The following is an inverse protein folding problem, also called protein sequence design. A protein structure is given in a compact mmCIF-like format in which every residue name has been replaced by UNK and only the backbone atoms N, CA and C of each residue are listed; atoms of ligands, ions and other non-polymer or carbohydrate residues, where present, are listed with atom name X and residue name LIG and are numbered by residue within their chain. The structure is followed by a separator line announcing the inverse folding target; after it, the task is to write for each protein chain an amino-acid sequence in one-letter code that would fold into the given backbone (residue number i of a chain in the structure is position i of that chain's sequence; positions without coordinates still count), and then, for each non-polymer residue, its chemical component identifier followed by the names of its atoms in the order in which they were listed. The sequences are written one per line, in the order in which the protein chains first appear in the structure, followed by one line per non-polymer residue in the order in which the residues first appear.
data_IF_446887001003
#
_entry.id   IF_446887001003
#
_cell.length_a   1.000
_cell.length_b   1.000
_cell.length_c   1.000
_cell.angle_alpha   90.00
_cell.angle_beta   90.00
_cell.angle_gamma   90.00
#
_symmetry.space_group_name_H-M   'P 1'
#
loop_
_entity.id
_entity.type
_entity.pdbx_description
1 polymer ?
#
# COMPACT_ATOMS: atom_id res chain seq x y z
N UNK A 1 -41.97 22.13 -35.66
CA UNK A 1 -40.73 20.91 -36.44
C UNK A 1 -39.49 21.87 -36.74
N UNK A 2 -38.60 21.39 -35.87
CA UNK A 2 -37.14 22.48 -35.85
C UNK A 2 -36.26 21.53 -37.11
N UNK A 3 -35.69 22.08 -38.25
CA UNK A 3 -35.37 21.79 -39.06
C UNK A 3 -33.84 22.63 -38.63
N UNK A 4 -32.78 21.05 -38.30
CA UNK A 4 -31.58 21.23 -37.82
C UNK A 4 -30.72 21.17 -39.53
N UNK A 5 -30.53 22.44 -39.62
CA UNK A 5 -29.50 22.28 -40.67
C UNK A 5 -28.83 21.37 -41.26
N UNK A 6 -28.40 21.20 -42.52
CA UNK A 6 -27.36 19.57 -42.75
C UNK A 6 -26.28 20.10 -42.29
N UNK A 7 -25.90 20.97 -42.98
CA UNK A 7 -24.37 21.93 -42.52
C UNK A 7 -24.13 22.07 -41.18
N UNK A 8 -24.75 22.01 -40.19
CA UNK A 8 -24.93 21.83 -38.83
C UNK A 8 -24.28 20.65 -38.17
N UNK A 9 -25.35 19.78 -38.69
CA UNK A 9 -24.85 18.07 -38.55
C UNK A 9 -23.15 17.67 -39.10
N UNK A 10 -23.31 18.25 -39.97
CA UNK A 10 -21.52 17.89 -40.53
C UNK A 10 -20.29 18.83 -39.86
N UNK A 11 -20.56 19.88 -39.76
CA UNK A 11 -19.56 20.36 -38.51
C UNK A 11 -19.47 19.87 -37.18
N UNK A 12 -21.02 19.40 -36.25
CA UNK A 12 -20.66 18.35 -35.62
C UNK A 12 -19.78 16.77 -35.47
N UNK A 13 -20.57 16.54 -36.68
CA UNK A 13 -19.88 15.03 -36.48
C UNK A 13 -18.07 15.31 -37.13
N UNK A 14 -17.92 16.46 -37.77
CA UNK A 14 -16.05 16.70 -37.72
C UNK A 14 -15.64 17.32 -36.86
N UNK A 15 -16.44 17.64 -35.69
CA UNK A 15 -15.58 17.87 -34.64
C UNK A 15 -15.59 17.16 -33.94
N UNK A 16 -16.77 16.04 -33.81
CA UNK A 16 -16.78 14.75 -32.92
C UNK A 16 -16.00 13.73 -33.34
N UNK A 17 -15.59 13.46 -34.53
CA UNK A 17 -14.41 12.90 -35.44
C UNK A 17 -12.72 13.38 -34.90
N UNK A 18 -12.60 15.03 -35.18
CA UNK A 18 -11.63 15.35 -34.52
C UNK A 18 -11.00 15.02 -32.91
N UNK A 19 -12.43 15.23 -31.83
CA UNK A 19 -12.16 15.02 -30.67
C UNK A 19 -11.79 13.01 -30.56
N UNK A 20 -12.77 12.72 -31.07
CA UNK A 20 -12.54 10.61 -31.58
C UNK A 20 -11.02 10.47 -31.70
N UNK A 21 -10.51 11.13 -32.98
CA UNK A 21 -9.42 10.92 -33.10
C UNK A 21 -7.92 11.40 -32.37
N UNK A 22 -7.94 12.51 -31.80
CA UNK A 22 -6.94 12.99 -31.05
C UNK A 22 -7.33 12.32 -29.37
N UNK A 23 -8.41 11.97 -29.19
CA UNK A 23 -8.32 10.60 -28.18
C UNK A 23 -7.73 9.67 -27.95
N UNK A 24 -8.27 8.96 -29.41
CA UNK A 24 -7.68 7.24 -29.31
C UNK A 24 -6.25 7.47 -29.79
N UNK A 25 -5.66 8.40 -30.50
CA UNK A 25 -4.19 8.34 -30.64
C UNK A 25 -3.29 9.05 -29.75
N UNK A 26 -4.03 9.87 -28.13
CA UNK A 26 -3.72 9.92 -27.12
C UNK A 26 -3.09 8.48 -26.61
N UNK A 27 -4.27 7.94 -26.45
CA UNK A 27 -4.34 6.23 -25.71
C UNK A 27 -3.25 5.23 -25.85
N UNK A 28 -3.30 5.49 -27.55
CA UNK A 28 -2.24 4.06 -28.43
C UNK A 28 -0.81 4.81 -27.87
N UNK A 29 -0.44 5.97 -27.75
CA UNK A 29 1.08 6.47 -28.24
C UNK A 29 1.28 6.54 -26.36
N UNK A 30 0.43 6.10 -25.37
CA UNK A 30 0.84 5.98 -23.87
C UNK A 30 0.93 4.98 -23.78
N UNK A 31 0.51 3.71 -24.49
CA UNK A 31 0.52 2.52 -23.74
C UNK A 31 1.86 1.63 -23.95
N UNK A 32 2.60 2.65 -25.25
CA UNK A 32 3.85 2.30 -25.67
C UNK A 32 5.13 2.87 -24.67
N UNK A 33 4.32 3.95 -24.34
CA UNK A 33 5.82 4.30 -23.32
C UNK A 33 5.61 3.72 -21.72
N UNK A 34 5.12 2.84 -21.70
CA UNK A 34 4.63 1.48 -19.90
C UNK A 34 6.08 1.69 -19.61
N UNK A 35 6.84 1.45 -18.86
CA UNK A 35 7.77 1.04 -18.74
C UNK A 35 7.50 0.29 -17.01
N UNK A 36 8.10 -0.84 -16.63
CA UNK A 36 8.24 -1.54 -15.96
C UNK A 36 9.50 -2.26 -15.50
N UNK A 37 9.35 -2.24 -13.76
CA UNK A 37 10.88 -3.08 -13.05
C UNK A 37 10.44 -4.02 -11.92
N UNK A 38 10.98 -5.23 -12.03
CA UNK A 38 10.59 -6.12 -10.59
C UNK A 38 11.48 -5.82 -9.62
N UNK A 39 11.51 -5.24 -8.64
CA UNK A 39 11.95 -5.27 -7.20
C UNK A 39 11.69 -6.54 -6.38
N UNK A 40 13.12 -6.39 -5.15
CA UNK A 40 12.46 -7.97 -4.00
C UNK A 40 12.78 -6.97 -2.88
N UNK A 41 11.94 -7.38 -2.24
CA UNK A 41 11.75 -6.64 -0.46
C UNK A 41 13.52 -7.54 -0.23
N UNK A 42 14.16 -7.24 0.98
CA UNK A 42 15.36 -7.63 1.67
C UNK A 42 14.92 -9.16 2.42
N UNK A 43 15.37 -10.05 2.22
CA UNK A 43 15.78 -11.24 2.53
C UNK A 43 14.63 -11.53 4.11
N UNK A 44 13.36 -12.31 4.49
CA UNK A 44 13.15 -12.90 5.92
C UNK A 44 12.91 -14.08 5.62
N UNK A 45 12.74 -14.59 6.76
CA UNK A 45 12.81 -16.32 7.21
C UNK A 45 11.42 -16.37 8.03
N UNK A 46 11.03 -17.57 7.35
CA UNK A 46 9.75 -18.13 7.96
C UNK A 46 9.56 -19.78 8.54
N UNK A 47 9.35 -20.01 9.79
CA UNK A 47 9.72 -21.44 10.10
C UNK A 47 7.75 -21.51 10.08
N UNK A 48 7.69 -22.94 10.26
CA UNK A 48 5.97 -23.28 10.89
C UNK A 48 5.57 -22.60 12.03
N UNK A 49 4.40 -21.68 11.54
CA UNK A 49 3.63 -20.70 12.72
C UNK A 49 4.21 -19.40 12.87
N UNK A 50 6.04 -19.61 12.61
CA UNK A 50 6.33 -17.96 12.69
C UNK A 50 5.60 -17.02 11.89
N UNK A 51 5.77 -15.79 12.68
CA UNK A 51 5.32 -14.42 12.30
C UNK A 51 6.84 -13.44 11.71
N UNK A 52 5.98 -12.82 10.56
CA UNK A 52 7.36 -11.34 10.63
C UNK A 52 6.31 -10.42 10.49
N UNK A 53 6.76 -9.47 11.03
CA UNK A 53 5.94 -8.13 11.02
C UNK A 53 7.28 -6.66 10.58
N UNK A 54 7.99 -7.14 9.83
CA UNK A 54 8.74 -6.22 9.35
C UNK A 54 8.34 -4.45 8.56
N UNK A 55 9.77 -3.66 8.93
CA UNK A 55 9.47 -2.67 7.50
C UNK A 55 10.60 -2.12 7.18
N UNK A 56 11.05 -2.15 5.78
CA UNK A 56 12.04 -2.05 5.17
C UNK A 56 11.90 -0.42 4.53
N UNK A 57 12.91 0.46 5.20
CA UNK A 57 12.94 1.46 4.36
C UNK A 57 14.15 1.92 3.20
N UNK A 58 14.02 2.63 2.50
CA UNK A 58 14.47 3.02 1.59
C UNK A 58 14.34 1.94 0.53
N UNK A 59 13.73 0.90 0.35
CA UNK A 59 13.80 0.10 -0.60
C UNK A 59 13.53 0.70 -2.17
N UNK A 60 14.04 -0.06 -3.08
CA UNK A 60 14.48 0.12 -4.89
C UNK A 60 12.79 0.59 -5.32
N UNK A 61 12.78 1.81 -6.20
CA UNK A 61 11.35 1.82 -6.72
C UNK A 61 11.94 3.04 -7.75
N UNK A 62 11.30 3.00 -8.88
CA UNK A 62 11.32 4.05 -10.32
C UNK A 62 11.96 5.60 -9.84
N UNK A 63 12.66 6.08 -10.11
CA UNK A 63 13.37 7.63 -9.93
C UNK A 63 12.68 8.61 -10.93
N UNK A 64 12.60 9.72 -10.49
CA UNK A 64 12.23 10.99 -11.40
C UNK A 64 10.78 11.19 -10.82
N UNK A 65 10.38 12.11 -11.78
CA UNK A 65 8.69 12.59 -11.12
C UNK A 65 7.92 11.62 -12.82
N UNK A 66 7.48 10.49 -11.74
CA UNK A 66 6.52 9.97 -12.88
C UNK A 66 5.46 9.51 -12.49
N UNK A 67 4.46 9.12 -13.50
CA UNK A 67 3.24 8.38 -12.93
C UNK A 67 2.61 6.76 -13.03
N UNK A 68 3.18 7.03 -12.03
CA UNK A 68 2.52 5.55 -11.74
C UNK A 68 1.22 4.67 -11.75
N UNK A 69 1.25 3.14 -13.05
CA UNK A 69 0.13 2.92 -13.64
C UNK A 69 -0.16 1.38 -13.04
N UNK A 70 0.68 0.94 -12.38
CA UNK A 70 0.32 -0.15 -11.73
C UNK A 70 1.60 -0.67 -10.22
N UNK A 71 0.82 -1.15 -9.21
CA UNK A 71 2.33 -1.95 -8.51
C UNK A 71 1.14 -3.21 -7.90
N UNK A 72 2.02 -4.50 -7.93
CA UNK A 72 1.76 -6.33 -7.99
C UNK A 72 3.02 -6.23 -7.15
N UNK A 73 2.16 -7.12 -5.86
CA UNK A 73 3.69 -7.80 -5.33
C UNK A 73 3.13 -9.04 -4.93
N UNK A 74 3.94 -10.05 -4.66
CA UNK A 74 3.75 -11.51 -4.51
C UNK A 74 4.43 -12.10 -3.67
N UNK A 75 4.54 -12.89 -2.54
CA UNK A 75 5.97 -13.83 -1.63
C UNK A 75 6.05 -14.77 -2.47
N UNK A 76 7.66 -14.70 -2.65
CA UNK A 76 8.40 -15.72 -3.43
C UNK A 76 9.07 -16.12 -2.30
N UNK A 77 9.80 -17.63 -3.06
CA UNK A 77 10.51 -18.37 -2.68
C UNK A 77 12.22 -17.71 -3.30
N UNK A 78 13.49 -18.20 -2.75
CA UNK A 78 14.81 -17.78 -3.57
C UNK A 78 15.00 -18.38 -4.86
N UNK A 79 13.96 -18.60 -5.37
CA UNK A 79 14.02 -19.26 -6.69
C UNK A 79 13.09 -18.73 -7.78
N UNK A 80 12.37 -17.76 -7.16
CA UNK A 80 11.19 -16.53 -7.59
C UNK A 80 10.07 -17.44 -7.84
N UNK A 81 9.74 -18.65 -7.64
CA UNK A 81 8.14 -19.30 -7.37
C UNK A 81 7.41 -18.63 -6.02
N UNK A 82 6.27 -18.27 -7.03
CA UNK A 82 5.25 -17.76 -5.67
C UNK A 82 4.48 -18.83 -4.65
N UNK A 83 4.52 -18.69 -3.57
CA UNK A 83 3.93 -19.32 -2.44
C UNK A 83 2.79 -19.15 -2.55
N UNK A 84 2.45 -20.36 -2.07
CA UNK A 84 0.65 -20.25 -1.39
C UNK A 84 0.12 -20.02 -0.69
N UNK A 85 -0.94 -19.08 -0.36
CA UNK A 85 -1.45 -18.53 1.23
C UNK A 85 -1.68 -19.42 2.24
N UNK A 86 -1.81 -20.39 1.90
CA UNK A 86 -2.27 -21.90 2.50
C UNK A 86 -1.02 -22.42 3.24
N UNK A 87 -0.10 -21.87 3.14
CA UNK A 87 1.37 -22.23 3.70
C UNK A 87 2.03 -21.11 4.07
N UNK A 88 1.70 -19.80 3.30
CA UNK A 88 2.63 -18.63 3.92
C UNK A 88 1.62 -17.51 3.75
N UNK A 89 0.95 -17.12 4.61
CA UNK A 89 -0.12 -16.15 4.72
C UNK A 89 0.40 -14.95 4.82
N UNK A 90 0.27 -14.00 2.95
CA UNK A 90 0.49 -12.89 3.71
C UNK A 90 -0.52 -11.96 3.93
N UNK A 91 -0.60 -11.67 5.81
CA UNK A 91 -1.24 -10.98 5.81
C UNK A 91 -2.03 -9.42 5.46
N UNK A 92 -0.20 -8.84 5.37
CA UNK A 92 -0.52 -7.18 4.65
C UNK A 92 0.82 -7.31 4.11
N UNK A 93 0.91 -6.13 2.84
CA UNK A 93 2.32 -5.78 2.27
C UNK A 93 1.97 -4.11 1.89
N UNK A 94 2.15 -3.37 3.38
CA UNK A 94 1.93 -1.69 3.00
C UNK A 94 2.84 -1.24 2.78
N UNK A 95 2.73 -0.56 1.56
CA UNK A 95 3.51 0.27 0.83
C UNK A 95 3.51 1.68 0.73
N UNK A 96 4.23 2.86 1.49
CA UNK A 96 3.95 3.90 1.71
C UNK A 96 5.10 4.74 1.51
N UNK A 97 4.79 6.41 1.02
CA UNK A 97 6.26 7.28 0.44
C UNK A 97 6.46 7.94 1.84
N UNK A 98 7.96 8.24 1.62
CA UNK A 98 7.91 9.34 3.09
C UNK A 98 9.26 10.17 2.05
N UNK A 99 9.39 11.17 3.02
CA UNK A 99 10.63 12.12 2.94
C UNK A 99 11.87 12.23 3.84
N UNK A 100 13.06 11.95 3.70
CA UNK A 100 14.20 11.55 4.61
C UNK A 100 15.07 12.83 4.40
N UNK A 101 15.38 13.40 5.27
CA UNK A 101 16.46 14.34 5.22
C UNK A 101 17.72 14.00 5.01
N UNK A 102 18.23 14.49 3.92
CA UNK A 102 19.64 13.93 3.49
C UNK A 102 20.57 13.84 4.47
N UNK A 103 20.76 14.78 5.40
CA UNK A 103 22.01 14.11 6.65
C UNK A 103 22.07 13.70 7.56
N UNK A 104 20.84 12.78 7.64
CA UNK A 104 20.68 11.56 8.38
C UNK A 104 22.23 10.49 8.06
N UNK A 105 22.55 10.19 8.99
CA UNK A 105 23.85 8.64 8.69
C UNK A 105 22.46 7.80 9.32
N UNK A 106 22.41 6.66 8.69
CA UNK A 106 22.00 5.32 9.38
C UNK A 106 22.68 4.63 10.31
N UNK A 107 21.72 4.32 11.17
CA UNK A 107 22.47 3.33 12.44
C UNK A 107 20.75 2.30 12.01
N UNK A 108 21.21 0.80 11.89
CA UNK A 108 20.13 0.11 11.57
C UNK A 108 19.35 -0.58 12.56
N UNK A 109 19.11 -0.59 13.79
CA UNK A 109 18.67 -0.41 14.74
C UNK A 109 17.24 0.36 15.50
N UNK A 110 16.85 1.21 14.82
CA UNK A 110 15.49 1.99 14.88
C UNK A 110 14.05 2.01 14.09
N UNK A 111 13.97 0.88 12.70
CA UNK A 111 12.92 0.57 12.31
C UNK A 111 11.85 0.68 12.72
N UNK A 112 12.17 0.54 13.91
CA UNK A 112 10.24 1.14 14.99
C UNK A 112 10.04 1.79 15.37
N UNK A 113 11.22 2.79 15.65
CA UNK A 113 11.14 4.28 15.90
C UNK A 113 11.19 5.47 14.86
N UNK A 114 10.89 5.10 13.70
CA UNK A 114 11.27 6.11 12.54
C UNK A 114 10.26 7.02 12.38
N UNK A 115 8.74 6.45 12.86
CA UNK A 115 7.50 7.33 12.91
C UNK A 115 7.69 8.54 13.67
N UNK A 116 8.54 8.54 14.87
CA UNK A 116 8.84 9.92 15.86
C UNK A 116 10.20 10.73 15.26
N UNK A 117 11.13 10.39 14.33
CA UNK A 117 12.20 10.95 14.37
C UNK A 117 11.44 12.32 13.42
N UNK A 118 11.99 13.14 13.58
CA UNK A 118 11.73 14.88 12.83
C UNK A 118 12.48 14.92 11.39
N UNK A 119 13.62 13.64 11.15
CA UNK A 119 14.38 13.13 9.71
C UNK A 119 13.32 12.78 8.81
N UNK A 120 11.90 12.08 9.53
CA UNK A 120 10.96 11.33 8.58
C UNK A 120 9.82 11.46 8.35
N UNK A 121 9.53 12.21 7.28
CA UNK A 121 7.85 12.56 6.94
C UNK A 121 7.26 11.67 6.36
N UNK A 122 6.35 11.06 6.62
CA UNK A 122 5.57 10.01 6.06
C UNK A 122 4.61 10.98 4.96
N UNK A 123 4.66 10.60 3.84
CA UNK A 123 3.34 11.23 3.16
C UNK A 123 2.28 10.46 2.71
N UNK A 124 1.45 10.63 3.08
CA UNK A 124 -0.02 10.45 3.20
C UNK A 124 -1.04 10.05 1.83
N UNK A 125 -1.46 8.69 1.64
CA UNK A 125 -2.82 9.41 0.50
C UNK A 125 -3.54 10.39 1.07
N UNK A 126 -4.83 10.48 -0.15
CA UNK A 126 -5.48 11.52 0.11
C UNK A 126 -6.85 11.30 1.32
N UNK A 127 -6.97 10.03 1.69
CA UNK A 127 -7.87 9.61 2.73
C UNK A 127 -8.18 10.69 3.83
N UNK A 128 -9.55 10.42 3.97
CA UNK A 128 -10.04 11.14 5.44
C UNK A 128 -9.64 10.56 6.64
N UNK A 129 -8.94 9.47 6.73
CA UNK A 129 -8.01 8.70 8.37
C UNK A 129 -7.27 9.32 8.51
N UNK A 130 -7.27 10.24 9.73
CA UNK A 130 -6.16 11.03 10.47
C UNK A 130 -5.38 10.25 11.28
N UNK A 131 -4.53 10.60 12.11
CA UNK A 131 -4.03 9.65 13.01
C UNK A 131 -2.97 8.65 12.17
N UNK A 132 -2.25 8.88 11.44
CA UNK A 132 -1.14 7.43 11.36
C UNK A 132 -2.22 5.96 10.84
N UNK A 133 -3.35 6.55 10.57
CA UNK A 133 -4.01 5.13 10.26
C UNK A 133 -4.22 5.39 8.76
N UNK A 134 -4.22 4.02 8.23
CA UNK A 134 -4.10 4.07 6.40
C UNK A 134 -3.66 4.70 6.29
N UNK A 135 -2.71 5.65 5.79
CA UNK A 135 -1.93 6.26 5.28
C UNK A 135 -0.99 5.75 4.16
N UNK A 136 -1.06 4.43 4.11
CA UNK A 136 -0.71 3.60 2.79
C UNK A 136 -1.07 3.85 1.53
N UNK A 137 -0.03 3.89 0.57
CA UNK A 137 -0.52 3.68 -0.77
C UNK A 137 -1.46 2.28 -1.39
N UNK A 138 -0.50 1.04 -1.43
CA UNK A 138 -0.80 -0.25 -1.90
C UNK A 138 -0.61 -1.03 -0.41
N UNK A 139 -1.19 -1.92 -1.00
CA UNK A 139 -1.16 -3.46 0.25
C UNK A 139 -2.13 -3.40 1.36
N UNK A 140 -3.10 -3.42 1.10
CA UNK A 140 -4.26 -4.23 2.38
C UNK A 140 -3.78 -5.40 2.91
N UNK A 141 -3.91 -6.68 1.72
CA UNK A 141 -3.76 -8.06 2.33
C UNK A 141 -3.78 -9.53 1.29
N UNK A 142 -3.51 -10.19 2.18
CA UNK A 142 -3.99 -11.21 1.02
C UNK A 142 -5.11 -11.36 0.26
N UNK A 143 -6.18 -10.60 0.43
CA UNK A 143 -7.26 -10.71 -0.14
C UNK A 143 -7.28 -10.07 -1.41
N UNK A 144 -6.16 -9.03 -1.80
CA UNK A 144 -5.75 -8.60 -2.32
C UNK A 144 -4.93 -9.13 -3.54
N UNK A 145 -4.65 -10.11 -3.86
CA UNK A 145 -3.42 -10.97 -4.43
C UNK A 145 -4.24 -11.18 -5.29
N UNK A 146 -3.67 -11.07 -6.72
CA UNK A 146 -4.13 -11.23 -8.21
C UNK A 146 -5.13 -10.37 -8.53
N UNK A 147 -5.10 -9.17 -7.82
CA UNK A 147 -6.10 -7.98 -7.89
C UNK A 147 -5.45 -7.09 -9.01
N UNK A 148 -5.69 -6.64 -9.88
CA UNK A 148 -4.94 -5.97 -10.62
C UNK A 148 -5.28 -3.97 -10.07
N UNK A 149 -3.91 -3.60 -10.35
CA UNK A 149 -4.14 -2.45 -9.59
C UNK A 149 -3.62 -1.44 -10.67
N UNK A 150 -4.12 -1.36 -12.50
CA UNK A 150 -4.18 -0.95 -12.98
C UNK A 150 -5.01 0.02 -12.89
N UNK A 151 -4.40 1.80 -13.23
CA UNK A 151 -4.62 2.67 -13.44
C UNK A 151 -4.55 3.05 -14.99
N UNK A 152 -5.87 3.27 -15.81
CA UNK A 152 -5.78 2.93 -17.22
C UNK A 152 -5.33 4.51 -17.72
N UNK A 153 -5.05 4.69 -18.47
CA UNK A 153 -4.35 6.29 -19.94
C UNK A 153 -6.06 6.98 -19.49
N UNK A 154 -5.57 8.32 -19.38
CA UNK A 154 -4.91 9.13 -19.45
C UNK A 154 -3.99 9.30 -18.14
N UNK A 155 -5.15 8.41 -17.45
CA UNK A 155 -5.11 8.59 -15.59
C UNK A 155 -3.25 8.28 -15.27
N UNK A 156 -2.90 8.83 -13.88
CA UNK A 156 -2.06 8.49 -13.43
C UNK A 156 -1.66 8.50 -11.87
N UNK A 157 -1.21 8.04 -10.72
CA UNK A 157 -0.66 8.80 -9.40
C UNK A 157 0.64 9.50 -9.53
N UNK A 158 0.94 10.54 -9.37
CA UNK A 158 2.14 11.47 -9.58
C UNK A 158 3.02 11.00 -8.19
N UNK A 159 4.16 10.59 -8.40
CA UNK A 159 4.97 10.67 -7.48
C UNK A 159 6.42 10.93 -7.84
N UNK A 160 7.35 11.33 -7.17
CA UNK A 160 8.52 12.23 -7.56
C UNK A 160 8.60 13.03 -7.78
N UNK A 161 7.65 14.25 -7.73
CA UNK A 161 7.62 15.59 -7.85
C UNK A 161 8.43 16.45 -6.73
N UNK A 162 9.17 17.26 -7.46
CA UNK A 162 10.21 17.67 -6.98
C UNK A 162 10.05 18.81 -6.19
N UNK A 163 8.35 19.58 -6.57
CA UNK A 163 7.73 20.60 -5.94
C UNK A 163 6.99 19.83 -4.69
N UNK A 164 7.07 19.06 -4.58
CA UNK A 164 6.40 18.10 -3.26
C UNK A 164 7.39 17.89 -2.17
N UNK A 165 8.89 17.80 -2.63
CA UNK A 165 9.86 17.57 -1.56
C UNK A 165 10.47 18.92 -0.78
N UNK A 166 9.97 18.80 0.31
CA UNK A 166 10.99 19.94 1.19
C UNK A 166 12.12 20.13 1.13
N UNK A 167 12.65 21.39 1.03
CA UNK A 167 13.95 21.60 0.77
C UNK A 167 15.11 20.74 1.77
N UNK A 168 15.95 20.05 1.78
CA UNK A 168 17.49 19.44 2.53
C UNK A 168 16.53 17.99 2.89
N UNK A 169 15.31 17.38 2.09
CA UNK A 169 15.08 15.80 2.34
C UNK A 169 14.92 15.82 0.28
N UNK A 170 14.54 14.20 0.57
CA UNK A 170 14.67 13.56 -0.84
C UNK A 170 13.71 12.15 -0.38
N UNK A 171 12.67 11.57 -1.52
CA UNK A 171 11.89 11.23 -1.36
C UNK A 171 11.96 9.47 -1.58
N UNK A 172 11.56 8.81 -0.87
CA UNK A 172 11.97 7.08 -0.61
C UNK A 172 10.72 6.73 -0.33
N UNK A 173 10.49 5.27 -0.13
CA UNK A 173 9.58 4.26 -0.35
C UNK A 173 10.00 3.23 0.70
N UNK A 174 8.77 2.77 1.33
CA UNK A 174 9.16 2.10 2.78
C UNK A 174 7.78 0.22 1.93
N UNK A 175 8.49 -0.53 2.67
CA UNK A 175 7.15 -1.20 3.04
C UNK A 175 7.73 -2.35 4.07
N UNK A 176 6.05 -2.16 4.55
CA UNK A 176 6.09 -3.35 5.63
C UNK A 176 5.38 -4.95 4.67
N UNK A 177 5.72 -5.88 5.62
CA UNK A 177 5.71 -6.98 5.12
C UNK A 177 5.40 -7.58 6.69
N UNK A 178 4.11 -7.87 6.73
CA UNK A 178 3.42 -8.88 7.53
C UNK A 178 3.07 -10.06 6.71
N UNK A 179 3.80 -11.08 7.25
CA UNK A 179 3.22 -12.79 6.94
C UNK A 179 3.74 -14.03 7.77
N UNK A 180 2.90 -15.01 7.72
CA UNK A 180 2.50 -15.59 8.57
C UNK A 180 2.82 -17.26 8.25
N UNK A 181 3.61 -17.92 8.46
CA UNK A 181 4.05 -19.27 8.23
C UNK A 181 2.73 -20.30 8.52
N UNK A 182 1.90 -20.40 7.91
CA UNK A 182 0.77 -21.57 8.75
C UNK A 182 0.48 -22.72 8.24
N UNK A 183 2.36 -23.18 7.87
CA UNK A 183 2.27 -24.69 7.77
C UNK A 183 2.31 -25.71 9.02
N UNK A 184 1.25 -26.54 9.63
CA UNK A 184 1.40 -27.23 10.52
C UNK A 184 0.89 -26.29 12.07
N UNK A 185 0.01 -25.38 11.30
CA UNK A 185 -0.63 -24.88 12.75
C UNK A 185 -1.88 -25.70 13.11
N UNK A 186 -2.61 -25.39 14.49
CA UNK A 186 -3.43 -26.40 14.98
C UNK A 186 -4.51 -25.70 14.33
N UNK A 187 -5.06 -24.14 14.43
CA UNK A 187 -6.19 -23.35 13.72
C UNK A 187 -4.95 -22.33 12.72
N UNK A 188 -5.48 -22.78 11.41
CA UNK A 188 -4.77 -21.50 10.32
C UNK A 188 -5.75 -20.62 10.54
N UNK A 189 -6.63 -20.64 10.24
CA UNK A 189 -7.89 -19.56 10.05
C UNK A 189 -7.59 -18.20 11.70
N UNK A 190 -7.29 -19.30 12.76
CA UNK A 190 -7.23 -18.42 14.05
C UNK A 190 -5.69 -18.21 14.14
N UNK A 191 -5.31 -18.45 13.47
CA UNK A 191 -3.43 -17.63 13.10
C UNK A 191 -3.86 -16.70 12.01
N UNK A 192 -4.53 -16.51 11.14
CA UNK A 192 -4.85 -15.68 10.23
C UNK A 192 -5.19 -13.67 10.46
N UNK A 193 -5.97 -14.52 11.40
CA UNK A 193 -7.22 -13.60 12.41
C UNK A 193 -6.25 -13.21 13.49
N UNK A 194 -5.07 -13.79 13.74
CA UNK A 194 -4.02 -13.03 14.87
C UNK A 194 -4.87 -13.54 15.99
N UNK A 195 -5.56 -14.59 16.40
CA UNK A 195 -6.39 -14.63 17.88
C UNK A 195 -5.61 -15.12 18.53
N UNK A 196 -5.06 -14.37 19.87
CA UNK A 196 -4.43 -14.26 21.04
C UNK A 196 -3.95 -15.46 21.56
N UNK A 197 -5.46 -16.44 21.50
CA UNK A 197 -4.97 -17.56 22.21
C UNK A 197 -4.08 -18.44 21.54
N UNK A 198 -3.66 -18.13 20.53
CA UNK A 198 -3.08 -19.14 19.82
C UNK A 198 -1.27 -19.17 19.39
N UNK A 199 -0.98 -17.33 20.19
CA UNK A 199 0.26 -16.92 19.92
C UNK A 199 1.02 -16.87 21.25
N UNK A 200 0.41 -17.12 22.62
CA UNK A 200 1.45 -17.51 23.69
C UNK A 200 1.77 -16.37 23.45
N UNK A 201 1.39 -14.97 23.62
CA UNK A 201 1.91 -13.69 23.83
C UNK A 201 1.01 -13.33 24.98
N UNK A 202 1.63 -12.26 26.19
CA UNK A 202 1.04 -11.61 27.23
C UNK A 202 1.23 -9.91 27.33
N UNK A 203 2.36 -10.15 26.17
CA UNK A 203 3.46 -8.22 25.93
C UNK A 203 3.00 -7.82 24.69
N UNK A 204 2.74 -6.63 24.03
CA UNK A 204 2.87 -6.33 22.68
C UNK A 204 4.23 -5.79 22.27
N UNK A 205 4.31 -5.38 20.97
CA UNK A 205 5.89 -5.42 20.35
C UNK A 205 6.19 -4.18 21.25
N UNK A 206 5.43 -3.36 22.60
CA UNK A 206 5.78 -1.85 22.92
C UNK A 206 6.14 -2.43 24.63
N UNK A 207 6.17 -3.95 24.59
CA UNK A 207 6.19 -3.95 26.39
C UNK A 207 4.86 -3.74 27.04
N UNK A 208 3.88 -3.64 26.53
CA UNK A 208 2.68 -3.25 27.33
C UNK A 208 1.96 -4.62 27.47
N UNK A 209 1.48 -4.82 28.67
CA UNK A 209 0.64 -6.16 28.91
C UNK A 209 -0.92 -5.95 27.93
N UNK A 210 -1.01 -7.43 27.08
CA UNK A 210 -2.04 -6.90 26.25
C UNK A 210 -3.17 -7.37 27.52
N UNK A 211 -4.25 -6.64 27.50
CA UNK A 211 -5.49 -6.21 27.93
C UNK A 211 -6.24 -7.82 27.79
N UNK A 212 -6.82 -8.40 28.84
CA UNK A 212 -7.44 -9.86 29.04
C UNK A 212 -8.79 -10.12 27.61
N UNK A 213 -9.27 -8.64 27.67
CA UNK A 213 -10.48 -8.46 26.59
C UNK A 213 -10.16 -8.58 25.15
N UNK A 214 -8.81 -8.47 25.08
CA UNK A 214 -8.45 -7.86 23.42
C UNK A 214 -7.95 -8.93 22.75
N UNK A 215 -8.96 -9.96 22.24
CA UNK A 215 -8.95 -11.37 21.98
C UNK A 215 -8.49 -12.12 20.71
N UNK A 216 -7.62 -10.69 19.63
CA UNK A 216 -7.80 -10.79 18.22
C UNK A 216 -6.98 -9.34 17.67
N UNK A 217 -5.70 -9.76 17.16
CA UNK A 217 -5.57 -8.71 15.94
C UNK A 217 -3.88 -8.54 16.07
N UNK A 218 -3.40 -7.00 15.65
CA UNK A 218 -1.70 -6.71 15.46
C UNK A 218 -0.73 -6.86 16.88
N UNK A 219 -1.76 -6.56 18.38
CA UNK A 219 -0.52 -6.99 19.31
C UNK A 219 -0.36 -7.93 20.06
N UNK A 220 -1.42 -9.27 19.08
CA UNK A 220 -0.97 -10.61 19.44
C UNK A 220 -0.14 -11.43 17.96
N UNK A 221 0.08 -11.42 16.91
CA UNK A 221 1.05 -10.86 16.04
C UNK A 221 1.90 -9.93 16.20
N UNK A 222 2.89 -10.00 16.48
CA UNK A 222 3.71 -9.04 16.23
C UNK A 222 5.14 -9.35 15.50
N UNK A 223 6.09 -9.09 15.27
CA UNK A 223 7.36 -9.71 14.72
C UNK A 223 7.68 -10.80 15.88
N UNK A 224 8.70 -11.98 15.43
CA UNK A 224 9.06 -12.73 16.17
C UNK A 224 7.44 -13.72 16.62
N UNK A 225 6.59 -12.96 16.84
CA UNK A 225 5.59 -14.37 17.67
C UNK A 225 5.21 -15.49 16.88
N UNK A 226 5.17 -16.81 17.23
CA UNK A 226 4.52 -18.30 16.46
C UNK A 226 2.87 -18.58 17.10
N UNK A 227 2.39 -18.89 15.84
CA UNK A 227 1.49 -19.36 16.11
C UNK A 227 1.63 -20.81 16.75
N UNK A 228 1.04 -21.18 17.20
CA UNK A 228 0.67 -22.60 17.88
C UNK A 228 0.66 -23.76 16.82
N UNK A 229 1.30 -24.68 17.27
CA UNK A 229 1.51 -25.96 15.85
C UNK A 229 1.16 -26.96 16.58
N UNK A 230 0.35 -27.84 16.14
CA UNK A 230 0.00 -29.36 15.69
C UNK A 230 1.32 -29.93 16.47
N UNK A 231 1.20 -30.57 17.55
CA UNK A 231 1.88 -31.56 18.37
C UNK A 231 2.61 -32.25 17.61
N UNK A 232 4.38 -32.14 17.48
CA UNK A 232 4.97 -32.95 16.94
C UNK A 232 4.95 -32.31 15.54
N UNK A 233 4.82 -31.51 15.13
CA UNK A 233 4.60 -30.84 13.74
C UNK A 233 6.48 -30.03 13.73
N UNK A 234 7.31 -30.44 12.67
CA UNK A 234 8.62 -29.66 12.23
C UNK A 234 8.38 -29.76 10.78
N UNK A 235 9.03 -28.29 10.93
CA UNK A 235 9.36 -28.38 9.08
C UNK A 235 10.15 -27.17 9.09
N UNK A 236 10.99 -27.39 7.65
CA UNK A 236 11.98 -26.35 7.75
C UNK A 236 11.73 -24.92 7.43
N UNK A 237 12.30 -23.83 8.14
CA UNK A 237 12.43 -22.35 7.87
C UNK A 237 12.84 -22.43 6.04
N UNK A 238 12.30 -21.37 5.70
CA UNK A 238 12.19 -20.93 4.08
C UNK A 238 12.52 -19.51 4.54
N UNK A 239 13.77 -19.46 3.38
CA UNK A 239 14.10 -18.26 3.17
C UNK A 239 13.31 -17.55 1.73
N UNK A 240 12.65 -16.10 2.48
CA UNK A 240 11.30 -15.32 1.39
C UNK A 240 11.42 -14.46 0.69
N UNK A 241 10.94 -13.63 -0.18
CA UNK A 241 11.03 -12.52 -0.32
C UNK A 241 9.65 -11.55 -0.76
N UNK A 242 9.07 -10.37 -0.49
CA UNK A 242 8.39 -9.72 -1.40
C UNK A 242 8.90 -9.38 -2.69
N UNK A 243 8.07 -10.21 -4.00
CA UNK A 243 8.74 -9.48 -5.38
C UNK A 243 7.11 -8.99 -5.20
N UNK A 244 7.95 -7.29 -5.93
CA UNK A 244 6.99 -6.21 -6.42
C UNK A 244 7.29 -6.11 -8.18
N UNK A 245 6.33 -5.44 -8.81
CA UNK A 245 6.28 -4.90 -10.15
C UNK A 245 5.71 -4.00 -9.83
N UNK A 246 6.49 -2.94 -10.48
CA UNK A 246 5.91 -1.58 -10.96
C UNK A 246 5.98 -0.68 -12.29
N UNK A 247 4.87 -0.48 -12.74
CA UNK A 247 4.78 0.04 -13.96
C UNK A 247 4.25 1.65 -13.63
N UNK A 248 5.28 2.11 -14.68
CA UNK A 248 5.02 3.58 -14.80
C UNK A 248 5.16 4.33 -16.15
N UNK A 249 4.90 5.61 -16.42
CA UNK A 249 5.54 6.43 -17.57
C UNK A 249 6.24 7.47 -17.03
N UNK A 250 7.16 8.43 -17.25
CA UNK A 250 7.68 9.65 -17.04
C UNK A 250 6.14 10.62 -17.43
N UNK A 251 6.49 11.37 -16.14
CA UNK A 251 5.50 12.40 -15.76
C UNK A 251 5.81 13.31 -17.20
N UNK A 252 4.66 13.97 -17.89
CA UNK A 252 4.43 15.33 -18.89
C UNK A 252 2.79 15.48 -19.31
N UNK A 253 2.78 16.55 -19.55
CA UNK A 253 1.00 17.52 -19.70
C UNK A 253 0.42 16.96 -20.01
N UNK A 254 0.37 15.27 -21.06
CA UNK A 254 -0.49 14.27 -20.77
C UNK A 254 -1.33 13.37 -19.94
N UNK A 255 -0.30 13.47 -18.88
CA UNK A 255 -1.03 12.92 -17.62
C UNK A 255 -2.14 13.03 -16.74
N UNK A 256 -3.30 12.75 -16.33
CA UNK A 256 -3.89 13.64 -15.44
C UNK A 256 -3.80 12.68 -14.25
N UNK A 257 -3.59 13.36 -13.10
CA UNK A 257 -3.13 13.26 -12.19
C UNK A 257 -4.19 12.55 -10.67
N UNK A 258 -4.42 11.33 -10.70
CA UNK A 258 -5.30 10.63 -9.65
C UNK A 258 -4.44 10.46 -8.18
N UNK A 259 -5.78 10.80 -7.43
CA UNK A 259 -5.25 10.87 -6.09
C UNK A 259 -5.71 9.21 -5.35
N UNK A 260 -4.87 8.89 -4.35
CA UNK A 260 -5.34 7.43 -3.16
C UNK A 260 -6.07 7.75 -2.34
N UNK A 261 -7.04 7.30 -2.52
CA UNK A 261 -8.21 7.13 -1.00
C UNK A 261 -8.15 5.58 -0.49
N UNK A 262 -7.96 6.01 0.93
CA UNK A 262 -8.12 4.55 1.46
C UNK A 262 -9.71 4.57 2.03
N UNK A 263 -10.82 4.21 2.23
CA UNK A 263 -11.96 3.98 2.79
C UNK A 263 -12.21 3.08 4.13
N UNK A 264 -12.20 3.34 4.77
CA UNK A 264 -12.55 2.40 6.15
C UNK A 264 -14.09 2.43 6.31
N UNK A 265 -14.98 1.03 5.91
CA UNK A 265 -16.18 0.61 6.03
C UNK A 265 -16.68 0.95 7.99
N UNK A 266 -15.92 1.08 8.95
CA UNK A 266 -15.91 1.13 10.01
C UNK A 266 -15.39 2.64 11.05
N UNK A 267 -15.34 3.32 9.87
CA UNK A 267 -15.10 4.66 10.14
C UNK A 267 -16.15 5.33 10.84
N UNK A 268 -15.61 5.85 11.97
CA UNK A 268 -16.99 6.75 12.83
C UNK A 268 -16.59 8.31 12.58
N UNK A 269 -17.37 9.27 11.96
CA UNK A 269 -17.07 10.87 12.56
C UNK A 269 -18.09 11.15 13.59
N UNK A 270 -16.85 12.00 14.31
CA UNK A 270 -17.52 12.46 15.84
C UNK A 270 -17.11 13.85 15.21
N UNK A 271 -17.97 14.94 15.13
CA UNK A 271 -18.29 16.51 14.71
C UNK A 271 -17.95 16.83 15.94
N UNK A 272 -17.12 17.86 16.36
CA UNK A 272 -16.91 19.05 17.31
C UNK A 272 -17.07 20.18 17.19
N UNK A 273 -17.32 21.41 17.85
CA UNK A 273 -17.23 22.39 17.61
C UNK A 273 -16.12 23.04 18.35
N UNK A 274 -15.51 23.61 17.97
CA UNK A 274 -14.10 24.28 18.34
C UNK A 274 -14.52 25.50 17.98
N UNK A 275 -13.37 27.14 18.76
CA UNK A 275 -13.20 28.21 18.59
C UNK A 275 -13.00 28.36 16.63
N UNK A 276 -12.37 27.42 16.57
CA UNK A 276 -11.97 27.70 14.96
C UNK A 276 -12.62 26.91 13.49
N UNK A 277 -14.43 26.39 14.20
CA UNK A 277 -14.95 25.51 13.04
C UNK A 277 -14.93 24.00 13.74
N UNK A 278 -15.94 23.23 12.80
CA UNK A 278 -16.16 21.76 12.95
C UNK A 278 -15.18 21.09 12.83
N UNK A 279 -14.43 20.79 13.71
CA UNK A 279 -13.77 19.55 13.76
C UNK A 279 -14.49 18.46 13.35
N UNK A 280 -13.75 17.77 12.46
CA UNK A 280 -13.98 16.29 11.91
C UNK A 280 -12.95 15.42 12.96
N UNK A 281 -13.36 14.48 13.52
CA UNK A 281 -12.70 13.35 13.99
C UNK A 281 -13.30 11.93 13.24
N UNK A 282 -12.00 11.80 12.58
CA UNK A 282 -12.37 10.16 12.27
C UNK A 282 -11.71 9.10 12.95
N UNK A 283 -12.51 8.09 13.35
CA UNK A 283 -12.16 7.08 14.09
C UNK A 283 -11.90 5.94 13.32
N UNK A 284 -10.74 6.09 11.93
CA UNK A 284 -10.23 4.78 11.51
C UNK A 284 -9.83 3.71 12.20
N UNK A 285 -9.73 2.37 11.82
CA UNK A 285 -9.28 0.82 12.49
C UNK A 285 -8.51 0.54 11.25
N UNK A 286 -7.10 0.32 11.95
CA UNK A 286 -5.87 -0.09 11.04
C UNK A 286 -6.49 -1.55 10.93
N UNK A 287 -7.15 -2.53 11.94
CA UNK A 287 -7.58 -3.63 11.70
C UNK A 287 -9.19 -3.68 11.04
N UNK A 288 -9.24 -3.03 10.32
CA UNK A 288 -11.01 -2.89 9.88
C UNK A 288 -10.56 -3.03 8.03
N UNK A 289 -12.14 -3.67 8.02
CA UNK A 289 -12.26 -3.89 6.30
C UNK A 289 -11.94 -2.59 5.29
N UNK A 290 -10.88 -2.41 4.51
CA UNK A 290 -10.67 -1.06 4.35
C UNK A 290 -10.43 -1.40 2.48
N UNK A 291 -11.07 -0.25 1.40
CA UNK A 291 -10.47 -0.55 0.10
C UNK A 291 -9.88 0.58 -0.42
N UNK A 292 -9.11 0.57 -1.81
CA UNK A 292 -8.39 1.45 -2.09
C UNK A 292 -9.13 2.01 -3.59
N UNK A 293 -9.55 3.80 -3.50
CA UNK A 293 -10.05 4.30 -4.56
C UNK A 293 -9.45 5.48 -5.40
N UNK A 294 -9.44 4.97 -6.56
CA UNK A 294 -8.89 5.93 -7.01
C UNK A 294 -9.56 7.58 -7.83
N UNK A 295 -9.51 8.44 -7.43
CA UNK A 295 -9.84 9.30 -7.90
C UNK A 295 -9.39 10.45 -8.63
N UNK A 296 -9.79 11.27 -9.09
CA UNK A 296 -8.93 12.59 -9.95
C UNK A 296 -8.90 13.33 -9.18
N UNK A 297 -7.76 14.47 -9.28
CA UNK A 297 -7.72 15.27 -8.27
C UNK A 297 -8.51 16.34 -9.22
N UNK A 298 -9.05 17.22 -8.28
CA UNK A 298 -9.98 18.20 -8.91
C UNK A 298 -9.40 19.80 -8.72
N UNK A 299 -8.44 19.73 -8.38
CA UNK A 299 -7.55 20.72 -8.47
C UNK A 299 -6.05 19.90 -9.19
N UNK A 300 -6.23 21.25 -10.89
CA UNK A 300 -4.75 21.33 -11.12
C UNK A 300 -4.93 22.30 -11.54
#
# INVERSE_FOLDING_TARGET
MCFVRRDFVFSVAILLLLFATTCLGSFLKTENKIKSAVFLSPKFELGPGSVINRYYYGIDFPKGHIALKSFNAEVVDEAGNSIPLHETYLHHWVVARYHQSKHVTHTENDTHRMLHNSNHVMVRNSGICQGNALGQYFGLGSETRGTETRVPDPFGIEVGNPEEVPEGFEEKWMVNVHAIDTRGTEDKMGCTECKCELYNVTVDKYGRTIRPDYVGGLLCCSDYAQCKLKEGFEGPKRSLYLRYTVKWVDWDDSVVPVKIYILDVTDSLKLSNNSKGINSDHNCKVNGLCRNVYMRSMHA
#
